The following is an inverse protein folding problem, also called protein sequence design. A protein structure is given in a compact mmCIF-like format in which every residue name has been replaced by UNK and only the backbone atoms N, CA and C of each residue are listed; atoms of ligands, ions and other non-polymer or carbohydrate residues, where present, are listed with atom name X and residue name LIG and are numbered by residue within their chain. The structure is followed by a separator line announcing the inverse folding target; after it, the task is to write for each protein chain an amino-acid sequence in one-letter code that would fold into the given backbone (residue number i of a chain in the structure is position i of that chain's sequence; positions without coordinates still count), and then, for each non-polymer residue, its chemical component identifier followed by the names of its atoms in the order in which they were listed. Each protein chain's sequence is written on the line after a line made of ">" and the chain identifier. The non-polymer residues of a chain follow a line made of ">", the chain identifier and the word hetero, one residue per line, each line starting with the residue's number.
data_IF_440836065068
#
_entry.id   IF_440836065068
#
_cell.length_a   1.000
_cell.length_b   1.000
_cell.length_c   1.000
_cell.angle_alpha   90.00
_cell.angle_beta   90.00
_cell.angle_gamma   90.00
#
_symmetry.space_group_name_H-M   'P 1'
#
loop_
_entity.id
_entity.type
_entity.pdbx_description
1 polymer ?
#
# COMPACT_ATOMS: atom_id res chain seq x y z
N UNK A 1 -20.47 14.58 14.57
CA UNK A 1 -19.11 13.73 13.79
C UNK A 1 -17.67 13.64 15.45
N UNK A 2 -17.49 12.50 15.70
CA UNK A 2 -16.53 12.67 16.75
C UNK A 2 -15.02 13.88 16.32
N UNK A 3 -14.91 14.50 16.91
CA UNK A 3 -13.46 15.52 17.00
C UNK A 3 -12.58 14.97 17.92
N UNK A 4 -11.76 14.34 17.25
CA UNK A 4 -10.45 13.82 18.61
C UNK A 4 -9.42 14.35 18.57
N UNK A 5 -8.34 14.52 19.11
CA UNK A 5 -7.10 14.95 19.36
C UNK A 5 -5.73 13.96 19.05
N UNK A 6 -6.29 12.77 18.51
CA UNK A 6 -5.00 11.81 18.05
C UNK A 6 -5.48 11.01 16.39
N UNK A 7 -4.36 10.44 16.17
CA UNK A 7 -4.20 9.69 15.21
C UNK A 7 -5.22 9.06 14.52
N UNK A 8 -6.26 8.78 15.14
CA UNK A 8 -8.13 7.90 14.69
C UNK A 8 -8.47 8.84 14.24
N UNK A 9 -7.96 10.49 14.12
CA UNK A 9 -8.91 10.90 12.69
C UNK A 9 -7.94 10.96 11.52
N UNK A 10 -7.02 10.04 11.03
CA UNK A 10 -6.43 9.87 9.76
C UNK A 10 -6.66 8.25 9.52
N UNK A 11 -7.67 7.90 10.26
CA UNK A 11 -7.91 6.12 9.52
C UNK A 11 -9.46 6.13 8.77
N UNK A 12 -8.40 5.98 7.52
CA UNK A 12 -9.84 5.86 6.30
C UNK A 12 -10.79 4.66 6.18
N UNK A 13 -10.15 3.75 7.11
CA UNK A 13 -10.81 1.99 7.25
C UNK A 13 -10.38 1.63 5.95
N UNK A 14 -9.76 1.81 5.13
CA UNK A 14 -9.01 0.97 3.70
C UNK A 14 -7.19 0.48 4.73
N UNK A 15 -6.90 -0.22 3.95
CA UNK A 15 -5.73 -1.23 4.83
C UNK A 15 -5.26 -2.27 3.80
N UNK A 16 -4.04 -2.61 3.76
CA UNK A 16 -3.54 -3.89 3.47
C UNK A 16 -3.71 -4.88 3.82
N UNK A 17 -4.16 -5.31 4.92
CA UNK A 17 -4.60 -6.61 5.61
C UNK A 17 -6.40 -6.25 5.14
N UNK A 18 -6.82 -7.29 5.02
CA UNK A 18 -8.32 -7.91 5.56
C UNK A 18 -8.90 -7.37 6.47
N UNK A 19 -9.99 -7.75 6.75
CA UNK A 19 -10.72 -7.27 7.93
C UNK A 19 -10.56 -6.23 8.85
N UNK A 20 -9.69 -5.07 7.68
CA UNK A 20 -9.38 -3.85 8.56
C UNK A 20 -8.63 -4.29 9.95
N UNK A 21 -7.91 -5.40 9.71
CA UNK A 21 -6.68 -6.01 10.90
C UNK A 21 -5.73 -4.80 11.06
N UNK A 22 -5.55 -4.56 12.28
CA UNK A 22 -4.81 -2.99 13.21
C UNK A 22 -2.98 -4.03 13.56
N UNK A 23 -2.10 -2.97 13.87
CA UNK A 23 -0.79 -3.59 14.64
C UNK A 23 -0.43 -4.47 13.88
N UNK A 24 -0.60 -5.11 12.69
CA UNK A 24 0.00 -5.94 12.13
C UNK A 24 0.93 -5.47 10.88
N UNK A 25 2.31 -6.08 10.57
CA UNK A 25 3.40 -5.45 9.80
C UNK A 25 2.96 -6.31 8.63
N UNK A 26 3.58 -5.71 7.61
CA UNK A 26 3.09 -5.87 5.65
C UNK A 26 4.22 -5.52 4.98
N UNK A 27 4.48 -6.61 4.00
CA UNK A 27 5.07 -6.59 2.64
C UNK A 27 4.40 -5.21 1.51
N UNK A 28 4.78 -4.68 0.86
CA UNK A 28 4.34 -3.67 -0.17
C UNK A 28 4.92 -3.71 -1.01
N UNK A 29 4.95 -4.40 -2.93
CA UNK A 29 6.08 -4.15 -3.92
C UNK A 29 5.48 -2.66 -3.92
N UNK A 30 6.07 -1.78 -4.79
CA UNK A 30 6.55 -0.73 -4.95
C UNK A 30 7.06 -0.64 -6.30
N UNK A 31 6.35 0.33 -7.94
CA UNK A 31 7.10 0.22 -9.09
C UNK A 31 7.15 1.56 -9.41
N UNK A 32 8.03 1.52 -10.37
CA UNK A 32 7.66 3.38 -11.13
C UNK A 32 7.44 2.86 -12.86
N UNK A 33 6.34 3.09 -13.02
CA UNK A 33 5.64 2.60 -13.77
C UNK A 33 6.82 3.35 -15.31
N UNK A 34 6.66 2.47 -16.69
CA UNK A 34 7.28 3.44 -17.79
C UNK A 34 6.69 2.99 -19.07
N UNK A 35 4.76 2.47 -18.84
CA UNK A 35 4.05 2.83 -19.68
C UNK A 35 2.72 3.21 -18.54
N UNK A 36 1.44 3.70 -19.07
CA UNK A 36 0.65 3.93 -18.38
C UNK A 36 -0.39 2.46 -18.52
N UNK A 37 -0.25 2.02 -17.37
CA UNK A 37 -1.71 0.39 -16.89
C UNK A 37 -2.33 0.43 -17.74
N UNK A 38 -2.59 -0.65 -18.45
CA UNK A 38 -3.90 -0.85 -19.23
C UNK A 38 -5.54 -0.80 -18.55
N UNK A 39 -5.05 -1.03 -17.15
CA UNK A 39 -6.77 -0.78 -16.41
C UNK A 39 -7.04 0.57 -16.16
N UNK A 40 -6.21 1.41 -16.39
CA UNK A 40 -6.48 2.62 -16.39
C UNK A 40 -7.70 3.47 -17.16
N UNK A 41 -8.08 2.93 -18.63
CA UNK A 41 -8.73 2.66 -19.33
C UNK A 41 -10.73 2.73 -18.56
N UNK A 42 -10.29 1.78 -17.59
CA UNK A 42 -11.70 1.46 -16.66
C UNK A 42 -12.20 2.80 -15.88
N UNK A 43 -11.17 4.11 -15.52
CA UNK A 43 -10.73 4.72 -14.23
C UNK A 43 -11.05 6.31 -15.14
N UNK A 44 -10.13 6.06 -15.87
CA UNK A 44 -9.53 7.64 -16.80
C UNK A 44 -9.82 7.88 -17.68
N UNK A 45 -10.19 9.05 -18.85
CA UNK A 45 -10.04 9.11 -19.99
C UNK A 45 -8.91 8.65 -20.97
N UNK A 46 -9.04 8.49 -21.84
CA UNK A 46 -8.02 7.90 -23.26
C UNK A 46 -6.70 9.12 -22.70
N UNK A 47 -7.60 10.18 -23.43
CA UNK A 47 -6.60 11.43 -23.41
C UNK A 47 -5.72 11.44 -21.69
N UNK A 48 -6.10 11.01 -20.66
CA UNK A 48 -4.97 10.90 -19.61
C UNK A 48 -3.96 9.59 -19.53
N UNK A 49 -4.61 8.69 -20.03
CA UNK A 49 -3.85 7.32 -20.30
C UNK A 49 -2.85 7.38 -21.29
N UNK A 50 -3.07 8.60 -22.48
CA UNK A 50 -1.81 8.75 -23.27
C UNK A 50 -1.17 9.62 -22.65
N UNK A 51 -1.37 10.52 -21.99
CA UNK A 51 -0.48 11.55 -20.97
C UNK A 51 0.75 10.97 -20.03
N UNK A 52 0.94 9.90 -20.30
CA UNK A 52 1.64 9.26 -19.44
C UNK A 52 2.88 9.63 -19.41
N UNK A 53 3.63 9.81 -18.28
CA UNK A 53 5.27 10.43 -18.34
C UNK A 53 6.25 9.45 -17.38
N UNK A 54 6.92 8.69 -17.05
CA UNK A 54 7.24 7.92 -16.48
C UNK A 54 8.42 8.91 -15.43
N UNK A 55 8.00 8.71 -14.13
CA UNK A 55 9.00 9.48 -13.54
C UNK A 55 10.70 9.58 -13.71
N UNK A 56 11.69 10.61 -13.24
CA UNK A 56 13.04 10.83 -13.91
C UNK A 56 13.99 10.36 -12.21
N UNK A 57 14.95 10.03 -13.16
CA UNK A 57 16.18 9.31 -11.64
C UNK A 57 15.85 9.80 -10.09
N UNK A 58 15.68 11.17 -10.21
CA UNK A 58 15.56 12.44 -9.46
C UNK A 58 14.45 12.04 -8.51
N UNK A 59 12.96 12.30 -9.13
CA UNK A 59 11.52 11.87 -8.31
C UNK A 59 11.59 10.31 -7.68
N UNK A 60 12.59 9.40 -8.99
CA UNK A 60 12.20 7.91 -8.38
C UNK A 60 13.37 7.88 -7.02
N UNK A 61 14.33 8.88 -6.54
CA UNK A 61 15.10 8.93 -5.60
C UNK A 61 14.36 9.46 -4.27
N UNK A 62 13.63 10.46 -4.38
CA UNK A 62 12.47 11.15 -3.57
C UNK A 62 11.05 10.60 -3.23
N UNK A 63 10.68 9.67 -4.04
CA UNK A 63 9.97 8.53 -3.64
C UNK A 63 10.31 7.33 -3.05
N UNK A 64 11.69 6.97 -3.04
CA UNK A 64 12.22 5.61 -2.22
C UNK A 64 12.28 6.31 -0.89
N UNK A 65 13.21 8.03 -0.75
CA UNK A 65 12.91 8.80 0.95
C UNK A 65 11.63 8.79 1.29
N UNK A 66 10.69 9.15 0.69
CA UNK A 66 9.08 9.03 1.04
C UNK A 66 8.95 8.19 1.85
N UNK A 67 8.97 6.88 0.89
CA UNK A 67 8.38 5.45 1.39
C UNK A 67 9.83 4.79 2.44
N UNK A 68 11.07 5.09 2.82
CA UNK A 68 11.79 5.12 3.94
C UNK A 68 11.06 6.00 5.05
N UNK A 69 10.41 6.49 5.25
CA UNK A 69 9.78 7.75 6.51
C UNK A 69 8.54 6.96 6.74
N UNK A 70 7.92 6.51 5.55
CA UNK A 70 7.08 5.54 6.00
C UNK A 70 7.47 4.04 6.88
N UNK A 71 8.21 3.45 6.07
CA UNK A 71 8.67 2.43 6.66
C UNK A 71 9.39 2.45 8.31
N UNK A 72 10.46 3.54 8.23
CA UNK A 72 10.97 3.97 9.44
C UNK A 72 9.72 4.19 10.52
N UNK A 73 8.53 4.59 10.21
CA UNK A 73 7.29 4.48 10.84
C UNK A 73 6.41 3.39 11.30
N UNK A 74 6.89 2.86 10.61
CA UNK A 74 5.85 1.65 10.77
C UNK A 74 6.39 0.44 10.77
N UNK A 75 5.54 -1.07 10.97
CA UNK A 75 6.04 -2.61 10.56
C UNK A 75 5.52 -2.53 8.67
N UNK A 76 5.76 -1.56 8.16
CA UNK A 76 5.96 -1.95 6.47
C UNK A 76 7.61 -2.04 5.93
N UNK A 77 6.96 -3.21 5.10
CA UNK A 77 8.37 -3.04 4.32
C UNK A 77 8.13 -3.11 2.85
N UNK A 78 8.36 -1.93 2.54
CA UNK A 78 8.75 -1.98 0.95
C UNK A 78 9.65 -2.41 -0.03
N UNK A 79 9.08 -3.01 -1.08
CA UNK A 79 10.22 -4.13 -1.73
C UNK A 79 9.63 -3.52 -3.28
N UNK A 80 11.07 -3.25 -3.81
CA UNK A 80 11.02 -2.14 -5.29
C UNK A 80 10.99 -3.65 -6.29
N UNK A 81 9.88 -3.39 -6.72
CA UNK A 81 9.57 -4.29 -7.75
C UNK A 81 9.40 -3.85 -9.18
N UNK A 82 9.72 -4.68 -10.73
CA UNK A 82 9.72 -3.83 -12.00
C UNK A 82 8.39 -3.06 -12.14
N UNK A 83 8.33 -2.45 -13.15
CA UNK A 83 6.76 -2.08 -13.65
C UNK A 83 6.03 -2.86 -13.92
N UNK A 84 4.84 -2.46 -13.47
CA UNK A 84 3.24 -3.20 -13.34
C UNK A 84 3.50 -4.25 -12.41
N UNK A 85 4.50 -4.63 -11.18
CA UNK A 85 4.38 -5.17 -10.70
C UNK A 85 4.18 -4.81 -9.10
N UNK A 86 3.98 -3.56 -9.30
CA UNK A 86 3.92 -3.24 -7.72
C UNK A 86 2.63 -2.93 -6.88
N UNK A 87 2.27 -3.12 -6.07
CA UNK A 87 0.99 -3.18 -4.88
C UNK A 87 0.72 -1.96 -5.02
N UNK A 88 2.22 -0.72 -5.29
CA UNK A 88 2.03 0.56 -4.96
C UNK A 88 2.85 1.35 -6.22
N UNK A 89 2.24 1.73 -6.94
CA UNK A 89 2.34 2.05 -8.71
C UNK A 89 2.47 3.51 -8.79
N UNK A 90 3.78 4.21 -8.95
CA UNK A 90 4.41 5.40 -9.34
C UNK A 90 3.80 6.29 -11.16
N UNK A 91 2.93 6.81 -11.65
CA UNK A 91 2.90 7.94 -12.71
C UNK A 91 3.07 9.12 -12.86
N UNK A 92 3.35 9.62 -13.36
CA UNK A 92 2.89 11.52 -14.49
C UNK A 92 1.96 11.24 -15.43
N UNK A 93 0.99 12.08 -15.33
CA UNK A 93 -0.37 12.33 -16.42
C UNK A 93 -0.37 13.55 -16.24
N UNK A 94 -1.11 13.66 -17.30
CA UNK A 94 -1.93 15.74 -17.36
C UNK A 94 -3.06 15.48 -16.58
N UNK A 95 -2.96 16.38 -15.77
CA UNK A 95 -4.45 16.39 -15.18
C UNK A 95 -5.43 17.43 -15.53
N UNK A 96 -4.83 18.16 -16.18
CA UNK A 96 -6.32 18.52 -17.30
C UNK A 96 -7.39 17.60 -17.89
N UNK A 97 -6.72 15.98 -17.93
CA UNK A 97 -7.73 15.35 -18.63
C UNK A 97 -7.97 14.19 -17.21
N UNK A 98 -8.01 14.58 -16.18
CA UNK A 98 -8.34 13.72 -15.02
C UNK A 98 -9.30 14.52 -14.35
N UNK A 99 -10.86 13.67 -14.80
CA UNK A 99 -12.14 13.98 -14.31
C UNK A 99 -12.01 14.44 -12.75
N UNK A 100 -12.38 15.75 -11.99
CA UNK A 100 -12.21 15.80 -10.85
C UNK A 100 -11.00 15.91 -10.25
N UNK A 101 -9.85 16.01 -10.33
CA UNK A 101 -8.72 16.20 -10.14
C UNK A 101 -8.06 17.63 -10.87
N UNK A 102 -8.74 17.85 -11.97
CA UNK A 102 -8.26 19.50 -12.45
C UNK A 102 -7.64 20.15 -11.78
N UNK A 103 -6.08 20.52 -11.98
CA UNK A 103 -5.47 21.57 -11.06
C UNK A 103 -5.08 20.76 -9.73
N UNK A 104 -4.90 19.76 -9.55
CA UNK A 104 -4.54 18.83 -8.12
C UNK A 104 -3.05 18.51 -8.81
N UNK A 105 -2.30 18.94 -7.70
CA UNK A 105 -0.65 18.25 -7.78
C UNK A 105 -0.57 16.96 -7.61
N UNK A 106 -1.21 16.24 -7.20
CA UNK A 106 -1.19 14.89 -6.90
C UNK A 106 -2.31 13.98 -6.68
N UNK A 107 -3.00 13.03 -6.84
CA UNK A 107 -4.05 11.95 -5.87
C UNK A 107 -3.27 10.74 -5.67
N UNK A 108 -3.63 9.95 -5.02
CA UNK A 108 -3.53 8.81 -4.64
C UNK A 108 -4.94 8.23 -4.46
N UNK A 109 -5.20 6.40 -4.80
CA UNK A 109 -5.93 5.38 -4.37
C UNK A 109 -5.74 5.10 -2.92
N UNK A 110 -6.77 5.02 -2.04
CA UNK A 110 -6.56 3.76 -1.22
C UNK A 110 -6.22 2.84 -1.55
N UNK A 111 -5.30 1.60 -0.37
CA UNK A 111 -5.78 0.23 -0.52
C UNK A 111 -7.23 -0.41 -0.66
N UNK A 112 -6.78 -1.48 -1.98
CA UNK A 112 -8.15 -1.98 -2.35
C UNK A 112 -8.05 -3.39 -1.88
N UNK A 113 -7.86 -4.05 -0.32
CA UNK A 113 -7.95 -5.60 -0.63
C UNK A 113 -9.61 -5.70 -0.15
N UNK A 114 -10.15 -6.44 -0.92
CA UNK A 114 -11.23 -6.89 -1.01
C UNK A 114 -12.27 -8.42 -0.31
N UNK A 115 -12.42 -7.89 1.24
CA UNK A 115 -12.75 -9.36 2.33
C UNK A 115 -13.71 -10.72 1.76
N UNK A 116 -14.53 -10.38 0.56
CA UNK A 116 -15.87 -10.75 0.58
C UNK A 116 -15.61 -12.32 -0.32
N UNK A 117 -14.37 -12.35 -1.00
CA UNK A 117 -14.57 -13.74 -1.76
C UNK A 117 -12.98 -14.22 -1.79
N UNK A 118 -11.71 -13.44 -0.74
CA UNK A 118 -10.25 -13.79 -0.46
C UNK A 118 -9.55 -13.90 -2.63
N UNK A 119 -10.65 -12.99 -2.81
CA UNK A 119 -10.47 -13.83 -4.31
C UNK A 119 -9.60 -12.28 -5.60
N UNK A 120 -9.21 -11.28 -5.17
CA UNK A 120 -8.79 -10.28 -6.18
C UNK A 120 -8.44 -8.77 -4.94
N UNK A 121 -7.63 -8.35 -5.02
CA UNK A 121 -7.31 -7.12 -5.25
C UNK A 121 -7.92 -5.94 -6.14
N UNK A 122 -8.11 -4.66 -5.57
CA UNK A 122 -8.93 -3.73 -6.79
C UNK A 122 -7.31 -3.71 -8.03
N UNK A 123 -7.82 -3.71 -9.17
CA UNK A 123 -6.19 -3.10 -10.01
C UNK A 123 -5.37 -1.83 -9.60
N UNK A 124 -6.43 -1.11 -9.11
CA UNK A 124 -5.83 0.31 -9.40
C UNK A 124 -5.25 1.15 -7.88
N UNK A 125 -5.91 0.32 -6.83
CA UNK A 125 -5.57 0.02 -5.18
C UNK A 125 -3.89 0.79 -5.20
N UNK A 126 -3.91 1.78 -4.29
CA UNK A 126 -2.76 1.91 -4.03
C UNK A 126 -1.44 3.11 -4.94
N UNK A 127 -2.42 3.41 -6.22
CA UNK A 127 -1.77 4.07 -6.81
C UNK A 127 -1.80 5.49 -6.97
N UNK A 128 -0.40 6.24 -7.12
CA UNK A 128 0.18 7.36 -7.11
C UNK A 128 0.03 8.42 -8.05
N UNK A 129 -0.58 9.23 -8.44
CA UNK A 129 -0.34 9.99 -9.56
C UNK A 129 0.31 10.92 -9.30
N UNK A 130 0.57 11.61 -10.05
CA UNK A 130 1.41 13.26 -10.22
C UNK A 130 1.26 14.01 -11.41
N UNK A 131 0.62 15.32 -11.05
CA UNK A 131 0.23 16.12 -12.45
C UNK A 131 1.21 16.72 -13.28
N UNK A 132 1.81 16.22 -14.46
CA UNK A 132 3.33 16.61 -15.17
C UNK A 132 3.20 18.46 -15.08
N UNK A 133 2.29 19.25 -14.86
CA UNK A 133 2.39 20.39 -14.58
C UNK A 133 2.95 21.02 -13.10
N UNK A 134 3.14 19.91 -12.00
CA UNK A 134 3.25 20.26 -10.81
C UNK A 134 4.29 19.14 -10.68
N UNK A 135 5.37 20.07 -9.89
CA UNK A 135 6.62 19.34 -9.22
C UNK A 135 6.56 17.94 -8.56
N UNK A 136 6.77 17.16 -8.85
CA UNK A 136 7.51 15.67 -8.07
C UNK A 136 8.21 16.11 -6.92
N UNK A 137 7.62 16.55 -5.57
CA UNK A 137 8.20 17.01 -4.36
C UNK A 137 8.11 16.01 -2.94
N UNK A 138 8.78 16.32 -2.38
CA UNK A 138 8.78 15.14 -1.11
C UNK A 138 7.59 15.15 0.14
N UNK A 139 7.09 16.54 0.30
CA UNK A 139 6.20 16.48 0.95
C UNK A 139 4.71 15.48 0.20
N UNK A 140 4.55 16.17 -1.19
CA UNK A 140 3.75 15.84 -1.71
C UNK A 140 3.23 14.02 -2.03
N UNK A 141 4.83 13.94 -2.06
CA UNK A 141 5.21 12.08 -1.89
C UNK A 141 4.51 11.24 -0.85
N UNK A 142 4.82 12.15 0.77
CA UNK A 142 4.59 11.95 1.60
C UNK A 142 2.89 11.61 2.32
N UNK A 143 2.32 12.76 1.37
CA UNK A 143 1.33 12.82 1.20
C UNK A 143 0.37 11.82 0.83
N UNK A 144 0.62 11.60 -0.52
CA UNK A 144 -0.17 10.58 -1.24
C UNK A 144 0.07 8.87 -0.94
N UNK A 145 1.72 8.72 -1.08
CA UNK A 145 1.91 7.63 0.23
C UNK A 145 1.30 7.38 1.55
N UNK A 146 0.75 8.20 2.15
CA UNK A 146 -0.22 8.64 3.11
C UNK A 146 -1.83 7.92 2.49
N UNK A 147 -2.23 8.45 1.87
CA UNK A 147 -3.31 7.45 0.81
C UNK A 147 -3.67 6.22 0.67
N UNK A 148 -2.15 6.08 0.09
CA UNK A 148 -1.97 4.38 -0.32
C UNK A 148 -1.67 3.60 0.41
N UNK A 149 -1.27 3.78 1.91
CA UNK A 149 -1.22 3.03 3.00
C UNK A 149 -2.39 3.57 4.23
N UNK A 150 -3.81 4.11 3.42
CA UNK A 150 -5.12 3.95 4.08
C UNK A 150 -5.50 5.19 5.35
N UNK A 151 -4.36 6.14 5.01
CA UNK A 151 -4.69 6.96 5.26
C UNK A 151 -5.49 8.14 4.75
N UNK A 152 -6.76 8.61 5.56
CA UNK A 152 -7.31 9.99 4.71
C UNK A 152 -7.31 11.56 5.46
N UNK A 153 -7.78 12.07 4.58
CA UNK A 153 -7.80 13.86 5.76
C UNK A 153 -8.03 14.19 7.10
N UNK A 154 -7.59 14.33 8.01
CA UNK A 154 -7.90 15.02 9.18
C UNK A 154 -9.09 15.62 8.94
N UNK A 155 -9.80 16.09 8.32
CA UNK A 155 -10.93 17.20 7.86
C UNK A 155 -12.31 16.31 7.50
N UNK A 156 -12.07 15.54 6.66
CA UNK A 156 -13.30 14.57 6.06
C UNK A 156 -13.76 13.57 7.03
N UNK A 157 -14.74 12.82 6.72
CA UNK A 157 -15.18 11.84 6.99
C UNK A 157 -15.54 11.38 8.53
N UNK A 158 -16.12 10.27 8.57
CA UNK A 158 -17.11 10.78 10.36
C UNK A 158 -16.08 11.18 11.42
N UNK A 159 -14.99 10.68 11.73
CA UNK A 159 -13.79 11.44 12.63
C UNK A 159 -12.61 12.16 12.17
N UNK A 160 -13.13 13.45 12.47
CA UNK A 160 -12.34 14.46 12.28
C UNK A 160 -11.27 15.00 13.70
N UNK A 161 -10.12 15.44 12.79
CA UNK A 161 -9.59 16.28 13.77
C UNK A 161 -9.62 17.22 14.83
N UNK A 162 -9.09 17.90 15.62
CA UNK A 162 -9.49 19.07 16.14
C UNK A 162 -8.63 20.13 15.40
N UNK A 163 -9.59 21.55 15.51
CA UNK A 163 -8.74 22.24 14.07
C UNK A 163 -7.40 22.25 14.78
N UNK A 164 -7.24 22.87 16.03
CA UNK A 164 -5.51 23.26 16.40
C UNK A 164 -4.90 22.46 15.74
N UNK A 165 -4.72 20.70 16.00
CA UNK A 165 -3.64 20.01 15.21
C UNK A 165 -4.05 19.59 13.64
N UNK A 166 -5.47 19.99 12.94
CA UNK A 166 -5.27 20.26 11.73
C UNK A 166 -4.45 20.49 11.23
N UNK A 167 -3.24 20.45 10.98
CA UNK A 167 -2.04 21.69 10.75
C UNK A 167 -1.14 21.11 9.74
N UNK A 168 0.04 21.44 8.95
CA UNK A 168 0.95 20.13 7.79
C UNK A 168 1.93 20.23 9.12
N UNK A 169 2.19 20.61 10.19
CA UNK A 169 2.92 20.67 11.65
C UNK A 169 2.83 19.06 12.63
N UNK A 170 1.87 18.62 12.26
CA UNK A 170 1.34 17.59 13.13
C UNK A 170 0.95 16.39 12.15
N UNK A 171 0.74 16.38 10.64
CA UNK A 171 0.47 15.38 9.86
C UNK A 171 0.87 15.74 8.51
N UNK A 172 1.06 15.35 7.41
CA UNK A 172 1.44 15.42 6.40
C UNK A 172 -0.16 15.30 5.34
N UNK A 173 -0.81 14.87 5.98
CA UNK A 173 -2.37 14.51 5.41
C UNK A 173 -3.19 15.96 5.98
N UNK A 174 -2.79 16.99 6.11
CA UNK A 174 -3.35 18.13 6.40
C UNK A 174 -3.28 19.18 5.19
N UNK A 175 -4.22 19.89 4.80
CA UNK A 175 -4.57 20.88 3.95
C UNK A 175 -3.71 22.52 4.51
N UNK A 176 -3.88 22.79 5.99
CA UNK A 176 -3.94 23.56 6.70
C UNK A 176 -2.10 23.77 7.26
N UNK A 177 -1.92 25.07 7.73
CA UNK A 177 -0.34 25.62 7.66
C UNK A 177 0.00 26.73 7.03
N UNK A 178 0.87 27.51 7.58
CA UNK A 178 1.42 28.69 6.88
C UNK A 178 3.40 28.03 6.59
N UNK A 179 3.41 27.00 6.75
CA UNK A 179 4.54 26.06 5.82
C UNK A 179 4.90 26.21 4.75
N UNK A 180 6.12 25.92 4.15
CA UNK A 180 6.32 25.18 3.00
C UNK A 180 5.95 23.80 3.00
N UNK A 181 6.29 23.26 1.83
CA UNK A 181 5.48 21.27 1.97
C UNK A 181 6.75 20.71 2.81
N UNK A 182 5.97 20.23 3.54
CA UNK A 182 6.54 19.40 4.98
C UNK A 182 7.75 18.30 4.56
N UNK A 183 8.71 18.24 4.94
CA UNK A 183 10.08 17.89 4.82
C UNK A 183 10.04 15.92 5.24
N UNK A 184 8.92 15.74 6.04
CA UNK A 184 9.01 14.79 7.10
C UNK A 184 7.41 14.63 7.80
N UNK A 185 7.36 13.31 8.19
CA UNK A 185 6.34 12.74 8.58
C UNK A 185 5.75 13.25 10.51
N UNK A 186 4.70 13.98 10.54
CA UNK A 186 4.09 14.57 11.51
C UNK A 186 4.01 13.31 12.95
N UNK A 187 3.73 13.75 13.74
CA UNK A 187 3.56 12.80 14.87
C UNK A 187 2.33 12.39 14.94
N UNK A 188 1.19 13.01 14.14
CA UNK A 188 -0.10 11.74 14.44
C UNK A 188 0.24 10.97 13.13
N UNK A 189 1.19 11.04 11.80
CA UNK A 189 1.18 9.90 10.49
C UNK A 189 2.06 9.10 10.92
N UNK A 190 2.91 8.97 12.33
CA UNK A 190 3.92 8.08 12.37
C UNK A 190 2.65 7.07 13.65
N UNK A 191 2.33 8.23 14.35
CA UNK A 191 1.07 7.19 15.21
C UNK A 191 -0.05 6.80 14.49
N UNK A 192 -0.17 7.35 13.33
CA UNK A 192 -1.60 5.92 12.53
C UNK A 192 -1.15 5.26 11.59
N UNK A 193 0.30 5.20 10.82
CA UNK A 193 0.55 4.42 10.81
C UNK A 193 1.23 3.34 11.19
N UNK A 194 1.60 3.17 12.75
CA UNK A 194 1.93 2.61 13.30
C UNK A 194 0.81 1.75 13.66
N UNK A 195 -0.38 2.64 14.37
CA UNK A 195 -1.32 2.00 14.76
C UNK A 195 -2.10 0.93 13.74
N UNK A 196 -1.65 1.33 12.31
CA UNK A 196 -2.57 0.31 11.51
C UNK A 196 -1.25 -0.69 11.14
N UNK A 197 0.12 -0.96 11.36
CA UNK A 197 0.89 -2.01 10.40
C UNK A 197 1.94 -1.88 11.77
N UNK A 198 1.87 -1.81 12.82
CA UNK A 198 2.67 -2.69 14.06
C UNK A 198 3.65 -1.01 14.08
N UNK A 199 4.58 -1.10 14.76
CA UNK A 199 5.87 -0.51 15.18
C UNK A 199 6.62 -0.55 13.98
N UNK A 200 8.05 0.10 13.67
CA UNK A 200 9.08 -0.51 12.59
C UNK A 200 9.29 -1.94 13.32
N UNK A 201 9.82 -2.07 14.38
CA UNK A 201 10.39 -3.28 15.11
C UNK A 201 9.42 -4.39 14.73
N UNK A 202 8.50 -4.22 14.36
CA UNK A 202 7.40 -5.19 13.98
C UNK A 202 7.45 -5.60 12.41
N UNK A 203 8.81 -5.05 11.57
CA UNK A 203 9.00 -5.55 10.58
C UNK A 203 8.70 -7.13 9.80
N UNK A 204 7.85 -7.70 9.29
CA UNK A 204 8.38 -9.20 9.24
C UNK A 204 7.50 -9.81 10.22
N UNK A 205 7.42 -9.50 11.07
CA UNK A 205 6.94 -10.50 12.42
C UNK A 205 5.80 -10.95 12.57
N UNK A 206 4.83 -11.29 11.37
CA UNK A 206 3.97 -12.37 11.14
C UNK A 206 3.69 -13.43 10.36
N UNK A 207 5.15 -13.51 10.27
CA UNK A 207 5.73 -14.54 9.89
C UNK A 207 6.94 -15.23 10.68
N UNK A 208 6.98 -16.70 10.53
CA UNK A 208 8.65 -16.99 11.45
C UNK A 208 9.58 -16.62 10.75
N UNK A 209 9.58 -16.73 8.94
CA UNK A 209 11.30 -15.87 8.29
C UNK A 209 10.50 -15.41 7.14
N UNK A 210 10.90 -14.74 6.77
CA UNK A 210 10.98 -14.38 5.19
C UNK A 210 12.06 -13.94 4.91
N UNK A 211 12.03 -13.60 2.96
CA UNK A 211 13.48 -12.88 2.37
C UNK A 211 12.64 -12.47 1.42
N UNK A 212 13.54 -11.16 0.97
CA UNK A 212 13.30 -10.69 -0.35
C UNK A 212 14.40 -11.07 -1.22
N UNK A 213 14.60 -11.79 -2.47
CA UNK A 213 14.99 -11.72 -3.81
C UNK A 213 15.07 -10.59 -4.88
N UNK A 214 15.40 -9.56 -4.95
CA UNK A 214 15.75 -8.51 -5.76
C UNK A 214 16.20 -9.02 -7.11
N UNK A 215 17.16 -9.87 -7.63
CA UNK A 215 16.95 -10.48 -8.70
C UNK A 215 16.10 -11.23 -9.48
N UNK A 216 15.19 -11.65 -8.71
CA UNK A 216 13.40 -12.66 -9.30
C UNK A 216 12.85 -11.38 -8.77
N UNK A 217 12.57 -10.91 -7.64
CA UNK A 217 11.70 -10.16 -7.44
C UNK A 217 10.78 -11.26 -6.75
N UNK A 218 11.55 -11.62 -5.82
CA UNK A 218 10.71 -13.12 -4.78
C UNK A 218 10.55 -12.70 -3.73
N UNK A 219 9.49 -12.63 -2.66
CA UNK A 219 9.13 -12.60 -1.50
C UNK A 219 8.92 -14.34 -1.39
N UNK A 220 9.83 -14.64 -0.24
CA UNK A 220 9.29 -15.78 0.53
C UNK A 220 8.83 -15.48 2.01
N UNK A 221 7.84 -16.24 2.48
CA UNK A 221 7.52 -16.02 3.37
C UNK A 221 7.05 -17.07 4.04
N UNK A 222 7.60 -17.64 5.30
CA UNK A 222 7.20 -18.96 5.97
C UNK A 222 6.83 -19.12 7.40
N UNK A 223 5.26 -19.83 7.37
CA UNK A 223 4.55 -19.41 8.60
C UNK A 223 4.93 -20.15 9.41
N UNK A 224 4.60 -20.78 10.57
CA UNK A 224 4.62 -21.45 11.84
C UNK A 224 4.06 -22.69 12.42
N UNK A 225 3.71 -23.32 13.52
CA UNK A 225 3.42 -24.43 13.54
C UNK A 225 2.06 -24.43 13.92
N UNK A 226 1.18 -22.67 13.90
CA UNK A 226 -0.29 -22.67 14.21
C UNK A 226 -0.27 -21.80 13.36
N UNK A 227 -1.87 -21.22 13.31
CA UNK A 227 -2.70 -20.50 12.43
C UNK A 227 -1.82 -19.09 12.10
N UNK A 228 -1.60 -18.65 10.65
CA UNK A 228 -1.13 -17.30 9.98
C UNK A 228 -2.28 -17.13 9.17
N UNK A 229 -1.60 -15.35 8.90
CA UNK A 229 -2.72 -14.87 8.16
C UNK A 229 -1.47 -14.30 7.11
N UNK A 230 -0.96 -14.55 5.74
CA UNK A 230 0.14 -14.31 5.17
C UNK A 230 -0.56 -13.31 3.74
N UNK A 231 -0.23 -12.63 3.69
CA UNK A 231 -0.37 -12.01 1.96
C UNK A 231 0.51 -12.03 1.30
N UNK A 232 0.83 -12.03 0.29
CA UNK A 232 1.97 -11.74 -0.78
C UNK A 232 1.47 -10.35 -1.47
N UNK A 233 2.61 -10.11 -2.41
CA UNK A 233 2.52 -9.00 -2.77
C UNK A 233 2.78 -8.97 -4.56
N UNK A 234 2.68 -7.99 -5.37
CA UNK A 234 2.10 -7.60 -6.82
C UNK A 234 3.37 -8.69 -7.48
N UNK A 235 4.22 -9.58 -7.18
CA UNK A 235 4.90 -9.84 -7.66
C UNK A 235 5.30 -12.03 -7.60
N UNK A 236 5.73 -12.04 -7.93
CA UNK A 236 6.24 -13.87 -7.47
C UNK A 236 6.32 -14.12 -6.33
N UNK A 237 5.52 -14.84 -5.24
CA UNK A 237 6.00 -15.09 -4.33
C UNK A 237 6.22 -16.51 -3.90
N UNK A 238 6.40 -16.87 -2.99
CA UNK A 238 6.92 -18.29 -2.30
C UNK A 238 6.35 -18.16 -0.81
N UNK A 239 5.50 -18.92 -0.57
CA UNK A 239 4.63 -19.29 0.61
C UNK A 239 4.34 -20.32 1.11
N UNK A 240 4.76 -20.62 2.33
CA UNK A 240 4.40 -22.40 2.95
C UNK A 240 3.90 -21.62 4.39
N UNK A 241 3.01 -21.97 4.27
CA UNK A 241 2.14 -21.80 6.17
C UNK A 241 2.54 -22.93 6.91
N UNK A 242 3.17 -24.00 6.84
CA UNK A 242 3.63 -24.84 7.84
C UNK A 242 2.42 -25.50 8.20
N UNK A 243 2.32 -25.21 9.21
CA UNK A 243 0.87 -25.78 10.53
C UNK A 243 -0.05 -25.35 10.69
N UNK A 244 -1.36 -25.13 11.01
CA UNK A 244 -2.62 -24.69 11.70
C UNK A 244 -3.47 -24.44 10.64
N UNK A 245 -4.73 -23.65 10.98
CA UNK A 245 -5.71 -23.37 9.73
C UNK A 245 -4.85 -21.59 9.49
N UNK A 246 -4.30 -21.89 7.97
CA UNK A 246 -4.00 -20.70 7.66
C UNK A 246 -4.64 -19.50 6.69
N UNK A 247 -4.66 -18.61 6.72
CA UNK A 247 -5.46 -17.91 5.37
C UNK A 247 -4.11 -16.98 4.60
N UNK A 248 -3.99 -17.57 3.75
CA UNK A 248 -3.14 -16.93 2.82
C UNK A 248 -3.64 -16.94 1.44
N UNK A 249 -3.13 -15.50 1.19
CA UNK A 249 -3.76 -14.56 -0.18
C UNK A 249 -1.83 -14.54 -0.89
N UNK A 250 -1.97 -14.74 -2.20
CA UNK A 250 -0.84 -14.78 -3.05
C UNK A 250 -0.57 -13.53 -3.47
N UNK A 251 -1.88 -13.02 -4.13
CA UNK A 251 -1.71 -11.70 -4.73
C UNK A 251 -1.33 -11.34 -6.45
N UNK A 252 -1.38 -10.89 -6.89
CA UNK A 252 -0.73 -10.64 -8.20
C UNK A 252 0.62 -11.62 -8.48
N UNK A 253 0.68 -12.28 -9.82
CA UNK A 253 2.15 -12.74 -9.83
C UNK A 253 2.27 -14.05 -10.72
N UNK A 254 3.02 -14.76 -10.46
CA UNK A 254 2.89 -16.69 -10.68
C UNK A 254 3.97 -16.82 -9.28
N UNK A 255 2.61 -17.49 -8.48
CA UNK A 255 2.54 -17.88 -6.94
C UNK A 255 3.01 -19.08 -6.59
N UNK A 256 3.90 -19.69 -5.67
CA UNK A 256 4.06 -20.81 -5.04
C UNK A 256 3.53 -21.10 -3.57
N UNK A 257 2.11 -21.53 -3.49
CA UNK A 257 1.84 -21.41 -2.23
C UNK A 257 1.36 -22.88 -1.52
N UNK A 258 1.80 -23.15 -0.47
CA UNK A 258 1.72 -24.37 0.23
C UNK A 258 0.53 -23.90 1.49
N UNK A 259 0.05 -24.56 1.92
CA UNK A 259 -0.95 -24.69 3.07
C UNK A 259 -0.24 -25.47 4.30
N UNK A 260 0.37 -26.41 3.67
CA UNK A 260 1.08 -27.69 4.33
C UNK A 260 0.38 -28.88 5.38
N UNK A 261 -0.28 -28.19 6.85
CA UNK A 261 -0.94 -28.75 7.45
C UNK A 261 -1.93 -27.91 8.13
N UNK A 262 -2.95 -28.09 8.49
CA UNK A 262 -3.93 -27.47 9.19
C UNK A 262 -5.54 -27.63 8.06
N UNK A 263 -6.58 -26.51 8.26
CA UNK A 263 -7.50 -26.34 7.67
C UNK A 263 -7.33 -25.22 7.26
N UNK A 264 -6.97 -25.10 6.00
CA UNK A 264 -6.04 -23.86 5.27
C UNK A 264 -7.49 -22.87 4.17
N UNK A 265 -7.51 -21.79 4.39
CA UNK A 265 -7.74 -20.96 3.16
C UNK A 265 -7.13 -20.38 2.68
N UNK A 266 -6.75 -21.42 1.30
CA UNK A 266 -5.76 -20.14 0.19
C UNK A 266 -6.53 -19.80 -1.14
N UNK A 267 -6.00 -18.66 -1.72
CA UNK A 267 -6.18 -18.44 -3.22
C UNK A 267 -4.44 -17.58 -3.58
N UNK A 268 -4.18 -17.82 -4.43
CA UNK A 268 -3.56 -17.58 -5.31
C UNK A 268 -3.43 -15.96 -6.06
N UNK A 269 -4.59 -15.64 -6.16
CA UNK A 269 -4.66 -14.15 -6.13
C UNK A 269 -4.79 -14.74 -8.38
N UNK A 270 -4.04 -13.19 -9.05
CA UNK A 270 -4.17 -13.03 -10.03
C UNK A 270 -3.10 -13.60 -10.70
N UNK A 271 -3.18 -14.48 -11.49
CA UNK A 271 -1.59 -15.04 -12.36
C UNK A 271 -1.72 -16.28 -12.50
N UNK A 272 -0.29 -16.77 -12.70
CA UNK A 272 -0.36 -18.49 -13.37
C UNK A 272 0.22 -18.75 -11.47
N UNK A 273 -0.43 -19.16 -10.96
CA UNK A 273 -0.37 -20.03 -9.46
C UNK A 273 -0.06 -21.48 -9.32
N UNK A 274 0.20 -21.92 -8.00
CA UNK A 274 0.55 -23.31 -7.73
C UNK A 274 0.00 -22.95 -7.00
N UNK A 275 -1.13 -23.66 -6.32
CA UNK A 275 -1.75 -23.79 -4.91
C UNK A 275 -1.66 -25.32 -4.59
N UNK A 276 -1.20 -25.14 -3.08
CA UNK A 276 -1.21 -26.59 -2.51
C UNK A 276 -1.64 -26.59 -0.71
N UNK A 277 -3.05 -26.97 -1.01
CA UNK A 277 -3.54 -27.22 0.29
C UNK A 277 -2.88 -28.03 1.59
N UNK A 278 -2.39 -29.21 0.96
CA UNK A 278 -1.40 -30.26 1.98
C UNK A 278 -2.20 -30.89 2.17
N UNK A 279 -2.34 -31.18 4.04
CA UNK A 279 -3.17 -32.35 5.13
C UNK A 279 -4.03 -31.42 5.71
N UNK A 280 -5.71 -31.60 5.39
CA UNK A 280 -6.38 -31.10 6.27
C UNK A 280 -7.79 -30.71 4.93
N UNK A 281 -9.10 -30.14 5.23
CA UNK A 281 -10.36 -29.91 4.63
C UNK A 281 -9.82 -28.47 4.60
N UNK A 282 -9.15 -27.72 2.98
CA UNK A 282 -8.58 -26.86 2.80
C UNK A 282 -9.91 -26.42 1.84
N UNK A 283 -9.73 -24.91 1.42
CA UNK A 283 -10.93 -23.83 0.49
C UNK A 283 -9.15 -23.10 -0.29
#
# INVERSE_FOLDING_TARGET
>A
MPVVSNHTALQSGFGWWWGGLTGRPVFITYSFETAAQPYLGNYQSQAFVDSFEPFNNAEKQLARDALAQWAAASGVVFLEAPPGQGDIRFGVHNFNFASGNEGAAAFAYYPGTYLFTFASESDIAGDIFFSSTAPVDLGTLLHEIGHALGLKHPHEGATTLTPSLDDRANTVMSYNGNYANPAALGYLDRDAVAYKYGPNSADGTHVASWSWNAATFTLTQIGSGGANAVRGVGTSDVIDGLGGADTIFGGDGSDTIAGSGGDDNLSGGAGLDRVNGGAGDDV
#
